data_IF_007851377125
#
_entry.id   IF_007851377125
#
_cell.length_a   1.000
_cell.length_b   1.000
_cell.length_c   1.000
_cell.angle_alpha   90.00
_cell.angle_beta   90.00
_cell.angle_gamma   90.00
#
_symmetry.space_group_name_H-M   'P 1'
#
loop_
_entity.id
_entity.type
_entity.pdbx_description
1 polymer ?
#
# COMPACT_ATOMS: atom_id res chain seq x y z
N UNK A 1 22.79 -25.96 -15.32
CA UNK A 1 21.51 -25.56 -14.57
C UNK A 1 21.16 -24.30 -14.44
N UNK A 2 20.21 -24.33 -14.54
CA UNK A 2 19.30 -22.80 -14.73
C UNK A 2 19.53 -21.77 -13.79
N UNK A 3 19.76 -20.77 -14.06
CA UNK A 3 19.62 -19.50 -13.16
C UNK A 3 18.52 -19.57 -11.50
N UNK A 4 18.56 -19.83 -10.60
CA UNK A 4 17.65 -19.37 -9.90
C UNK A 4 17.20 -17.69 -9.24
N UNK A 5 16.03 -17.65 -9.52
CA UNK A 5 15.35 -16.67 -9.11
C UNK A 5 14.08 -16.43 -7.96
N UNK A 6 13.78 -15.40 -6.56
CA UNK A 6 12.85 -15.61 -6.31
C UNK A 6 12.20 -14.27 -6.06
N UNK A 7 10.92 -14.90 -6.47
CA UNK A 7 9.99 -13.29 -6.45
C UNK A 7 9.13 -13.00 -5.37
N UNK A 8 8.87 -11.88 -4.51
CA UNK A 8 8.19 -11.90 -4.13
C UNK A 8 7.01 -10.85 -4.31
N UNK A 9 5.89 -11.48 -4.02
CA UNK A 9 4.13 -11.16 -4.66
C UNK A 9 3.21 -10.44 -3.53
N UNK A 10 3.07 -9.19 -3.61
CA UNK A 10 1.96 -8.72 -3.22
C UNK A 10 1.11 -8.10 -3.56
N UNK A 11 -0.38 -8.86 -3.57
CA UNK A 11 -1.28 -9.45 -5.08
C UNK A 11 -2.30 -8.06 -4.14
N UNK A 12 -2.63 -6.60 -3.80
CA UNK A 12 -3.35 -5.70 -3.38
C UNK A 12 -4.83 -5.60 -4.68
N UNK A 13 -5.42 -5.47 -3.70
CA UNK A 13 -6.90 -5.01 -4.71
C UNK A 13 -6.35 -3.90 -6.25
N UNK A 14 -5.94 -3.03 -5.67
CA UNK A 14 -5.79 -2.21 -6.81
C UNK A 14 -4.22 -2.12 -7.66
N UNK A 15 -3.40 -2.47 -6.88
CA UNK A 15 -2.09 -3.19 -7.34
C UNK A 15 -1.22 -3.95 -7.42
N UNK A 16 -0.76 -4.79 -7.95
CA UNK A 16 0.28 -5.85 -8.02
C UNK A 16 1.56 -5.36 -8.14
N UNK A 17 2.56 -5.72 -6.78
CA UNK A 17 3.31 -5.50 -6.88
C UNK A 17 4.60 -6.70 -7.02
N UNK A 18 6.07 -6.41 -7.57
CA UNK A 18 6.64 -7.50 -7.29
C UNK A 18 8.22 -7.17 -7.18
N UNK A 19 8.68 -7.82 -6.01
CA UNK A 19 10.44 -8.22 -5.95
C UNK A 19 10.75 -9.12 -6.51
N UNK A 20 11.87 -9.13 -7.41
CA UNK A 20 12.87 -9.88 -8.16
C UNK A 20 14.22 -10.15 -7.95
N UNK A 21 14.55 -10.48 -6.99
CA UNK A 21 15.85 -11.20 -6.04
C UNK A 21 16.66 -12.54 -6.89
N UNK A 22 18.01 -12.42 -7.51
CA UNK A 22 18.88 -13.26 -7.45
C UNK A 22 19.25 -14.10 -6.90
N UNK A 23 19.60 -15.30 -7.09
CA UNK A 23 20.60 -16.42 -6.19
C UNK A 23 21.15 -16.08 -5.19
N UNK A 24 21.78 -14.79 -5.16
CA UNK A 24 22.60 -14.26 -3.60
C UNK A 24 21.64 -13.40 -2.69
N UNK A 25 20.08 -13.74 -3.18
CA UNK A 25 18.99 -12.48 -2.26
C UNK A 25 19.43 -11.12 -2.45
N UNK A 26 20.08 -10.66 -3.61
CA UNK A 26 19.92 -9.45 -3.97
C UNK A 26 18.92 -9.29 -4.74
N UNK A 27 18.29 -7.67 -4.63
CA UNK A 27 17.16 -7.13 -5.16
C UNK A 27 17.18 -7.02 -6.63
N UNK A 28 17.35 -7.39 -7.55
CA UNK A 28 17.07 -6.70 -8.80
C UNK A 28 16.18 -5.66 -9.23
N UNK A 29 14.95 -5.91 -9.10
CA UNK A 29 13.91 -4.80 -9.70
C UNK A 29 12.70 -5.17 -8.96
N UNK A 30 12.17 -4.41 -8.53
CA UNK A 30 10.90 -3.80 -8.70
C UNK A 30 9.81 -3.91 -9.48
N UNK A 31 8.80 -3.88 -9.81
CA UNK A 31 7.48 -3.70 -10.36
C UNK A 31 6.17 -3.50 -10.15
N UNK A 32 5.92 -2.25 -9.76
CA UNK A 32 4.38 -2.35 -10.03
C UNK A 32 3.32 -1.94 -11.02
N UNK A 33 2.57 -2.96 -10.71
CA UNK A 33 1.08 -2.89 -12.22
C UNK A 33 0.13 -2.24 -11.05
N UNK A 34 -0.56 -1.49 -11.76
CA UNK A 34 -2.04 -1.13 -11.64
C UNK A 34 -2.85 -1.98 -12.18
N UNK A 35 -3.41 -2.46 -11.09
CA UNK A 35 -4.63 -3.80 -11.38
C UNK A 35 -5.59 -3.97 -10.78
N UNK A 36 -6.71 -3.37 -11.27
CA UNK A 36 -8.20 -3.03 -10.34
C UNK A 36 -8.75 -4.60 -10.44
N UNK A 37 -8.26 -5.17 -9.69
CA UNK A 37 -8.94 -6.71 -9.56
C UNK A 37 -10.24 -6.81 -9.55
N UNK A 38 -11.46 -5.68 -9.21
CA UNK A 38 -12.32 -5.70 -8.54
C UNK A 38 -13.50 -6.10 -10.48
N UNK A 39 -12.63 -5.27 -11.01
CA UNK A 39 -13.18 -5.03 -12.55
C UNK A 39 -12.15 -5.51 -14.16
N UNK A 40 -10.85 -5.54 -13.55
CA UNK A 40 -9.97 -6.36 -14.55
C UNK A 40 -8.94 -7.40 -13.75
N UNK A 41 -9.93 -8.53 -13.19
CA UNK A 41 -9.64 -9.36 -12.61
C UNK A 41 -8.39 -10.34 -13.77
N UNK A 42 -8.97 -10.12 -15.11
CA UNK A 42 -8.27 -11.29 -16.25
C UNK A 42 -6.48 -10.33 -16.59
N UNK A 43 -6.27 -9.00 -16.32
CA UNK A 43 -5.15 -8.72 -16.21
C UNK A 43 -3.96 -9.15 -15.06
N UNK A 44 -4.51 -9.47 -13.96
CA UNK A 44 -3.69 -10.07 -13.04
C UNK A 44 -3.18 -11.80 -13.59
N UNK A 45 -4.28 -12.54 -14.57
CA UNK A 45 -3.39 -13.56 -15.04
C UNK A 45 -2.77 -13.19 -16.49
N UNK A 46 -2.96 -12.15 -16.79
CA UNK A 46 -2.00 -11.82 -18.34
C UNK A 46 -0.22 -11.25 -17.33
N UNK A 47 -0.48 -10.58 -16.55
CA UNK A 47 0.56 -10.21 -15.81
C UNK A 47 1.03 -11.34 -15.25
N UNK A 48 0.81 -12.62 -14.66
CA UNK A 48 1.33 -13.48 -14.45
C UNK A 48 1.91 -14.33 -15.28
N UNK A 49 1.43 -14.53 -16.68
CA UNK A 49 2.22 -15.05 -17.80
C UNK A 49 3.12 -14.22 -18.19
N UNK A 50 2.68 -12.35 -18.07
CA UNK A 50 3.88 -11.72 -18.91
C UNK A 50 5.28 -11.80 -17.39
N UNK A 51 5.10 -12.27 -16.35
CA UNK A 51 6.61 -12.85 -15.56
C UNK A 51 7.06 -13.79 -16.01
N UNK A 52 6.27 -14.57 -16.10
CA UNK A 52 7.09 -15.79 -16.00
C UNK A 52 7.28 -16.17 -17.75
N UNK A 53 7.13 -15.59 -18.53
CA UNK A 53 7.54 -15.63 -19.95
C UNK A 53 8.70 -14.55 -20.11
N UNK A 54 8.74 -13.70 -18.76
CA UNK A 54 9.96 -12.56 -19.13
C UNK A 54 10.87 -13.54 -18.18
N UNK A 55 11.39 -14.33 -17.28
CA UNK A 55 12.07 -15.15 -16.34
C UNK A 55 11.70 -17.01 -17.12
N UNK A 56 11.54 -17.10 -18.27
CA UNK A 56 11.39 -18.69 -18.67
C UNK A 56 12.69 -19.53 -18.32
N UNK A 57 13.92 -19.03 -18.41
CA UNK A 57 15.59 -19.04 -18.57
C UNK A 57 15.60 -19.37 -17.40
N UNK A 58 14.86 -19.12 -16.13
CA UNK A 58 15.15 -19.45 -14.69
C UNK A 58 14.58 -20.48 -14.25
N UNK A 59 15.23 -20.85 -12.96
CA UNK A 59 14.10 -21.17 -12.09
C UNK A 59 13.33 -20.34 -11.10
N UNK A 60 12.54 -20.61 -10.79
CA UNK A 60 11.27 -19.84 -10.21
C UNK A 60 10.86 -20.04 -8.92
N UNK A 61 11.21 -19.03 -8.02
CA UNK A 61 10.59 -19.70 -6.46
C UNK A 61 9.58 -18.28 -6.44
N UNK A 62 8.64 -18.68 -6.37
CA UNK A 62 7.20 -17.60 -5.69
C UNK A 62 6.52 -17.33 -4.47
N UNK A 63 6.62 -16.55 -3.58
CA UNK A 63 6.08 -16.12 -2.10
C UNK A 63 5.44 -14.70 -2.24
N UNK A 64 3.96 -15.32 -2.49
CA UNK A 64 2.27 -14.27 -2.42
C UNK A 64 2.08 -14.17 -1.22
N UNK A 65 1.37 -13.24 -1.09
CA UNK A 65 0.94 -12.37 0.41
C UNK A 65 -0.49 -11.59 -1.15
N UNK A 66 -1.71 -11.71 -0.44
CA UNK A 66 -2.89 -11.66 -0.89
C UNK A 66 -3.58 -10.43 0.12
N UNK A 67 -4.25 -9.44 -0.57
CA UNK A 67 -5.10 -8.19 -0.08
C UNK A 67 -6.18 -8.02 -0.99
N UNK A 68 -6.20 -8.83 -2.12
CA UNK A 68 -7.26 -8.17 -2.84
C UNK A 68 -8.49 -9.34 -2.60
N UNK A 69 -8.73 -9.80 -1.60
CA UNK A 69 -9.92 -10.89 -1.78
C UNK A 69 -11.31 -10.53 -1.18
N UNK A 70 -11.19 -9.20 -0.61
CA UNK A 70 -12.51 -8.71 -0.34
C UNK A 70 -12.44 -7.45 -1.50
N UNK A 71 -12.35 -8.02 -2.70
CA UNK A 71 -12.74 -7.07 -4.16
C UNK A 71 -14.06 -7.29 -4.35
N UNK A 72 -15.07 -6.24 -4.92
CA UNK A 72 -16.15 -6.19 -5.02
C UNK A 72 -16.66 -7.72 -6.18
N UNK A 73 -15.96 -8.26 -6.58
CA UNK A 73 -16.03 -9.00 -7.75
C UNK A 73 -16.18 -10.45 -7.10
N UNK A 74 -15.86 -10.80 -5.77
CA UNK A 74 -15.63 -11.66 -4.93
C UNK A 74 -17.64 -11.70 -4.50
N UNK A 75 -18.13 -13.27 -4.51
CA UNK A 75 -19.18 -13.23 -3.85
C UNK A 75 -19.06 -13.67 -2.39
N UNK A 76 -17.35 -13.48 -1.65
CA UNK A 76 -16.78 -13.84 -0.18
C UNK A 76 -15.30 -13.83 -0.25
N UNK A 77 -14.56 -13.44 0.78
CA UNK A 77 -13.20 -13.32 1.09
C UNK A 77 -12.78 -14.69 0.60
N UNK A 78 -13.71 -16.53 1.43
CA UNK A 78 -12.64 -17.14 0.89
C UNK A 78 -12.67 -17.78 -1.05
N UNK A 79 -13.86 -16.82 -1.50
CA UNK A 79 -13.71 -17.26 -3.01
C UNK A 79 -13.17 -16.80 -3.47
N UNK A 80 -12.68 -15.30 -2.84
CA UNK A 80 -11.55 -14.40 -3.38
C UNK A 80 -10.49 -14.78 -3.38
N UNK A 81 -10.09 -15.60 -2.43
CA UNK A 81 -8.81 -16.30 -1.91
C UNK A 81 -8.58 -17.34 -2.95
N UNK A 82 -8.89 -17.75 -3.13
CA UNK A 82 -9.60 -19.37 -4.24
C UNK A 82 -8.84 -18.72 -5.42
N UNK A 83 -9.97 -18.10 -5.80
CA UNK A 83 -9.78 -17.46 -7.28
C UNK A 83 -8.53 -16.57 -7.39
N UNK A 84 -7.44 -15.54 -6.36
CA UNK A 84 -6.38 -15.59 -6.69
C UNK A 84 -5.05 -16.57 -6.38
N UNK A 85 -5.03 -17.62 -6.08
CA UNK A 85 -4.13 -18.42 -5.36
C UNK A 85 -4.53 -19.28 -6.60
N UNK A 86 -5.48 -19.93 -7.47
CA UNK A 86 -5.96 -20.64 -8.14
C UNK A 86 -5.36 -19.61 -9.41
N UNK A 87 -5.65 -18.34 -10.03
CA UNK A 87 -4.83 -17.72 -11.07
C UNK A 87 -3.46 -17.77 -11.13
N UNK A 88 -2.56 -17.63 -9.35
CA UNK A 88 -1.25 -18.14 -9.50
C UNK A 88 -0.89 -19.10 -10.06
N UNK A 89 -1.44 -20.05 -9.29
CA UNK A 89 -0.91 -21.36 -9.73
C UNK A 89 -1.02 -22.11 -10.89
N UNK A 90 -1.85 -21.78 -11.86
CA UNK A 90 -2.03 -21.46 -13.46
C UNK A 90 -1.43 -20.93 -13.65
N UNK A 91 -0.94 -19.71 -13.69
CA UNK A 91 -0.09 -18.71 -14.89
C UNK A 91 1.39 -18.15 -14.15
N UNK A 92 1.48 -18.40 -12.95
CA UNK A 92 3.22 -18.87 -12.39
C UNK A 92 3.57 -19.95 -12.71
N UNK A 93 4.75 -19.76 -13.62
CA UNK A 93 5.61 -21.13 -13.52
C UNK A 93 6.71 -21.03 -12.65
N UNK A 94 7.16 -22.07 -12.17
CA UNK A 94 7.75 -22.43 -10.72
C UNK A 94 7.06 -23.25 -10.09
N UNK A 95 7.89 -22.94 -8.35
CA UNK A 95 7.66 -22.95 -6.88
C UNK A 95 6.48 -21.91 -6.30
N UNK A 96 5.44 -21.94 -5.68
CA UNK A 96 4.67 -21.23 -5.32
C UNK A 96 4.47 -21.53 -4.01
N UNK A 97 4.46 -20.27 -3.16
CA UNK A 97 4.39 -20.29 -1.54
C UNK A 97 3.45 -19.25 -1.11
N UNK A 98 2.62 -19.63 -0.68
CA UNK A 98 1.15 -18.58 -0.07
C UNK A 98 1.45 -18.18 1.14
N UNK A 99 1.47 -16.90 2.37
CA UNK A 99 2.31 -16.62 3.22
C UNK A 99 0.48 -16.28 4.25
N UNK A 100 0.79 -17.11 5.23
CA UNK A 100 -0.37 -17.12 5.95
C UNK A 100 -0.72 -16.60 7.47
N UNK A 101 -1.48 -16.34 8.20
CA UNK A 101 -1.28 -15.76 9.37
C UNK A 101 -1.06 -16.31 10.84
N UNK A 102 0.16 -17.50 10.48
CA UNK A 102 0.82 -18.17 11.48
C UNK A 102 2.07 -17.98 11.17
N UNK A 103 2.46 -17.02 10.82
CA UNK A 103 3.55 -16.96 9.74
C UNK A 103 4.71 -17.87 8.62
N UNK A 104 3.91 -19.00 8.40
CA UNK A 104 3.74 -20.05 7.39
C UNK A 104 3.51 -19.53 5.79
N UNK A 105 4.98 -20.46 5.35
CA UNK A 105 4.39 -20.61 3.57
C UNK A 105 4.11 -21.88 3.16
N UNK A 106 2.88 -21.24 2.72
CA UNK A 106 1.97 -23.06 2.11
C UNK A 106 1.88 -23.22 1.31
N UNK A 107 1.78 -24.65 0.41
CA UNK A 107 1.39 -25.14 -0.89
C UNK A 107 0.05 -24.85 -1.07
N UNK A 108 -0.13 -24.77 -2.59
CA UNK A 108 -1.33 -24.57 -3.15
C UNK A 108 -2.64 -25.44 -2.51
N UNK A 109 -2.59 -26.61 -2.24
CA UNK A 109 -3.78 -27.57 -1.74
C UNK A 109 -3.49 -26.96 -0.14
N UNK A 110 -2.55 -26.61 0.77
CA UNK A 110 -2.80 -26.42 2.34
C UNK A 110 -3.53 -24.65 1.96
N UNK A 111 -3.01 -24.16 1.37
CA UNK A 111 -4.08 -22.73 0.83
C UNK A 111 -5.07 -23.13 0.63
N UNK A 112 -5.79 -23.75 -0.37
CA UNK A 112 -7.12 -23.89 -0.79
C UNK A 112 -7.73 -24.74 0.05
N UNK A 113 -7.55 -25.10 1.11
CA UNK A 113 -7.94 -25.68 2.07
C UNK A 113 -8.20 -25.26 3.03
N UNK A 114 -7.43 -23.98 3.42
CA UNK A 114 -7.21 -23.26 4.77
C UNK A 114 -7.50 -21.45 4.15
N UNK A 115 -8.11 -20.89 3.27
CA UNK A 115 -8.20 -19.71 2.52
C UNK A 115 -8.41 -18.43 3.48
N UNK A 116 -9.33 -18.97 4.40
CA UNK A 116 -9.25 -17.76 6.01
C UNK A 116 -7.70 -17.26 6.36
N UNK A 117 -6.97 -17.97 6.49
CA UNK A 117 -5.32 -17.85 7.11
C UNK A 117 -4.51 -17.27 6.05
N UNK A 118 -5.13 -16.85 5.15
CA UNK A 118 -4.36 -15.97 4.10
C UNK A 118 -5.33 -14.45 4.03
N UNK A 119 -5.98 -13.90 4.67
CA UNK A 119 -6.75 -12.68 4.42
C UNK A 119 -5.77 -11.50 4.56
N UNK A 120 -5.49 -10.80 4.24
CA UNK A 120 -4.83 -9.65 4.30
C UNK A 120 -3.78 -9.65 5.15
N UNK A 121 -2.73 -10.58 4.70
CA UNK A 121 -1.46 -10.87 5.54
C UNK A 121 -0.28 -9.98 5.25
N UNK A 122 -0.26 -8.98 4.37
CA UNK A 122 0.99 -8.29 4.33
C UNK A 122 1.20 -7.33 4.77
N UNK A 123 0.59 -6.57 6.19
CA UNK A 123 0.94 -6.08 7.38
C UNK A 123 2.04 -6.78 8.18
N UNK A 124 1.21 -8.11 8.43
CA UNK A 124 2.04 -9.40 9.57
C UNK A 124 3.45 -9.50 8.64
N UNK A 125 4.13 -9.53 7.68
CA UNK A 125 5.11 -9.31 7.14
C UNK A 125 6.22 -8.47 8.10
N UNK A 126 5.38 -6.59 7.40
CA UNK A 126 6.05 -5.69 8.57
C UNK A 126 6.43 -6.02 9.55
N UNK A 127 5.14 -6.22 10.66
CA UNK A 127 5.21 -6.92 11.93
C UNK A 127 6.50 -7.58 12.08
N UNK A 128 6.33 -8.84 11.42
CA UNK A 128 7.60 -9.80 11.15
C UNK A 128 9.34 -8.91 11.74
N UNK A 129 9.13 -8.33 10.11
CA UNK A 129 10.40 -7.12 10.45
C UNK A 129 10.56 -6.42 11.34
N UNK A 130 9.42 -5.52 12.04
CA UNK A 130 9.53 -4.62 12.94
C UNK A 130 10.11 -5.36 14.57
N UNK A 131 9.60 -6.77 14.84
CA UNK A 131 10.27 -7.44 15.53
C UNK A 131 11.14 -7.83 15.38
N UNK A 132 12.06 -7.73 14.29
CA UNK A 132 13.34 -8.73 14.22
C UNK A 132 14.51 -7.65 14.58
N UNK A 133 14.39 -5.90 14.64
CA UNK A 133 14.94 -4.65 14.55
C UNK A 133 14.39 -4.13 15.94
N UNK A 134 15.13 -3.32 16.67
CA UNK A 134 15.39 -2.73 17.56
C UNK A 134 15.20 -1.27 17.40
N UNK A 135 15.41 -0.89 16.13
CA UNK A 135 15.02 0.71 15.42
C UNK A 135 13.93 1.26 15.27
N UNK A 136 13.03 0.81 16.17
CA UNK A 136 11.82 1.45 16.13
C UNK A 136 10.42 0.98 16.49
N UNK A 137 9.62 1.76 17.20
CA UNK A 137 8.67 1.19 17.78
C UNK A 137 6.78 1.16 17.32
N UNK A 138 6.72 1.96 15.70
CA UNK A 138 5.88 1.79 15.04
C UNK A 138 6.44 2.07 13.65
N UNK A 139 5.76 1.25 12.58
CA UNK A 139 6.51 1.72 11.26
C UNK A 139 4.39 1.52 10.15
N UNK A 140 4.31 2.92 10.19
CA UNK A 140 3.19 2.82 9.33
C UNK A 140 3.16 3.24 7.76
N UNK A 141 2.36 2.25 7.44
CA UNK A 141 2.15 1.85 5.80
C UNK A 141 0.89 2.56 5.45
N UNK A 142 1.18 3.48 4.55
CA UNK A 142 0.49 4.59 3.76
C UNK A 142 0.73 4.03 2.38
N UNK A 143 -0.35 3.02 2.55
CA UNK A 143 -0.37 2.49 0.87
C UNK A 143 -1.72 3.30 -0.37
N UNK A 144 -2.10 3.23 -1.05
CA UNK A 144 -3.36 3.49 -1.96
C UNK A 144 -4.49 3.89 -1.30
N UNK A 145 -4.86 2.52 -0.74
CA UNK A 145 -6.24 2.50 0.15
C UNK A 145 -6.17 2.56 1.23
N UNK A 146 -5.37 2.26 1.89
CA UNK A 146 -5.13 1.90 3.35
C UNK A 146 -3.86 2.49 4.22
N UNK A 147 -4.08 2.82 5.29
CA UNK A 147 -3.11 3.21 6.07
C UNK A 147 -3.12 2.11 7.45
N UNK A 148 -2.06 1.57 7.92
CA UNK A 148 -1.78 0.31 8.54
C UNK A 148 -0.54 0.84 9.53
N UNK A 149 -1.28 0.64 11.01
CA UNK A 149 -0.24 0.65 12.33
C UNK A 149 0.25 -0.53 12.63
N UNK A 150 1.78 -0.32 12.62
CA UNK A 150 2.10 -2.00 13.00
C UNK A 150 3.21 -1.62 13.63
N UNK A 151 3.16 -2.18 15.41
CA UNK A 151 3.79 -1.96 16.51
C UNK A 151 4.69 -3.19 17.21
N UNK A 152 5.47 -3.02 18.00
CA UNK A 152 6.35 -4.22 18.68
C UNK A 152 5.14 -4.85 19.47
N UNK A 153 4.61 -4.12 19.81
CA UNK A 153 3.77 -4.69 21.52
C UNK A 153 2.11 -5.29 20.88
N UNK A 154 2.16 -5.16 19.66
CA UNK A 154 0.72 -5.58 18.94
C UNK A 154 0.49 -7.03 18.94
N UNK A 155 -0.72 -7.09 19.54
CA UNK A 155 -0.98 -8.45 19.74
C UNK A 155 -1.67 -9.20 18.28
N UNK A 156 -1.18 -9.79 17.79
CA UNK A 156 -1.39 -10.30 16.45
C UNK A 156 -2.58 -11.36 16.37
N UNK A 157 -3.10 -11.68 17.72
CA UNK A 157 -4.65 -12.36 17.43
C UNK A 157 -5.85 -11.42 17.81
N UNK A 158 -5.58 -10.58 18.20
CA UNK A 158 -6.39 -9.20 18.30
C UNK A 158 -6.63 -8.12 17.41
N UNK A 159 -6.13 -8.55 15.96
CA UNK A 159 -5.55 -7.99 14.83
C UNK A 159 -5.78 -8.92 13.75
N UNK A 160 -6.33 -9.91 13.96
CA UNK A 160 -5.80 -11.48 12.68
C UNK A 160 -6.91 -10.90 11.54
N UNK A 161 -7.76 -9.89 11.79
CA UNK A 161 -8.96 -9.38 10.40
C UNK A 161 -9.10 -7.98 10.73
N UNK A 162 -9.48 -7.40 9.37
CA UNK A 162 -9.60 -6.06 9.31
C UNK A 162 -10.79 -5.64 9.98
N UNK A 163 -11.74 -5.75 10.77
CA UNK A 163 -12.51 -5.50 11.61
C UNK A 163 -12.03 -5.43 12.82
N UNK A 164 -11.60 -6.70 13.55
CA UNK A 164 -10.73 -6.27 14.66
C UNK A 164 -9.20 -4.88 14.69
N UNK A 165 -8.20 -4.81 13.19
CA UNK A 165 -7.90 -3.97 13.27
C UNK A 165 -8.22 -2.44 13.18
N UNK A 166 -9.62 -2.49 12.63
CA UNK A 166 -10.33 -1.03 13.20
C UNK A 166 -10.62 -0.66 13.87
N UNK A 167 -11.56 -1.78 14.46
CA UNK A 167 -11.67 -1.91 16.08
C UNK A 167 -10.53 -1.26 16.89
N UNK A 168 -9.61 -1.71 16.86
CA UNK A 168 -8.36 -1.57 18.11
C UNK A 168 -7.40 -0.43 17.07
N UNK A 169 -7.74 0.37 16.13
CA UNK A 169 -7.22 1.71 15.28
C UNK A 169 -5.83 1.44 15.44
N UNK A 170 -5.46 -0.39 14.57
CA UNK A 170 -4.29 -0.25 13.76
C UNK A 170 -4.46 -0.51 12.30
N UNK A 171 -5.51 0.12 12.22
CA UNK A 171 -6.16 0.17 10.35
C UNK A 171 -7.36 1.36 9.97
N UNK A 172 -6.44 2.44 9.41
CA UNK A 172 -7.78 3.01 8.05
C UNK A 172 -8.13 2.63 7.08
N UNK A 173 -9.21 3.15 6.96
CA UNK A 173 -9.67 2.32 5.17
C UNK A 173 -9.45 4.22 4.34
N UNK A 174 -7.69 4.56 4.90
CA UNK A 174 -8.01 6.12 4.36
C UNK A 174 -6.42 5.80 3.84
N UNK A 175 -6.07 5.90 2.62
CA UNK A 175 -5.31 5.38 1.85
C UNK A 175 -4.46 7.18 0.93
N UNK A 176 -3.48 7.14 0.17
CA UNK A 176 -2.78 8.28 0.03
C UNK A 176 -3.50 8.54 -1.89
N UNK A 177 -3.89 7.97 -2.27
CA UNK A 177 -4.73 7.68 -4.22
C UNK A 177 -5.94 8.04 -3.94
N UNK A 178 -6.56 6.73 -3.39
CA UNK A 178 -8.10 6.06 -3.38
C UNK A 178 -9.03 6.49 -2.59
N UNK A 179 -8.51 7.07 -1.58
CA UNK A 179 -9.96 7.64 -0.92
C UNK A 179 -10.45 8.84 -1.17
N UNK A 180 -12.08 8.82 -1.18
CA UNK A 180 -12.90 9.92 -2.18
C UNK A 180 -12.83 10.60 -0.81
N UNK A 181 -12.79 12.46 -1.50
CA UNK A 181 -12.15 13.30 -0.48
C UNK A 181 -13.61 13.37 0.69
N UNK A 182 -15.00 13.14 0.04
CA UNK A 182 -16.32 13.37 1.25
C UNK A 182 -15.97 12.23 2.23
N UNK A 183 -15.64 10.87 2.14
CA UNK A 183 -15.22 9.99 3.40
C UNK A 183 -14.42 10.48 4.76
N UNK A 184 -13.64 11.58 4.59
CA UNK A 184 -12.51 11.88 5.39
C UNK A 184 -13.24 13.77 5.25
N UNK A 185 -13.39 14.36 4.86
CA UNK A 185 -13.74 15.47 4.69
C UNK A 185 -14.89 16.55 4.25
N UNK A 186 -15.08 16.86 5.65
CA UNK A 186 -16.80 17.55 4.46
C UNK A 186 -17.09 18.74 5.06
N UNK A 187 -16.12 19.52 4.82
CA UNK A 187 -16.07 21.21 4.73
C UNK A 187 -15.11 21.58 4.15
N UNK A 188 -14.78 23.07 3.47
CA UNK A 188 -12.96 23.52 3.48
C UNK A 188 -14.08 25.08 3.38
N UNK A 189 -12.98 25.52 3.57
CA UNK A 189 -12.80 27.03 3.49
C UNK A 189 -12.17 27.75 1.97
N UNK A 190 -13.27 28.53 1.23
CA UNK A 190 -13.58 29.05 -0.03
C UNK A 190 -13.30 30.58 -0.14
N UNK A 191 -13.27 31.35 -0.47
CA UNK A 191 -13.04 32.87 -0.50
C UNK A 191 -13.56 33.36 0.86
N UNK A 192 -12.88 32.58 1.99
CA UNK A 192 -13.60 33.20 3.14
C UNK A 192 -15.16 32.98 3.97
N UNK A 193 -15.47 31.57 2.80
CA UNK A 193 -17.08 31.41 3.55
C UNK A 193 -16.78 29.70 3.24
N UNK A 194 -16.55 29.05 4.36
CA UNK A 194 -17.20 28.00 4.62
C UNK A 194 -18.41 26.97 4.39
N UNK A 195 -18.04 26.23 3.50
CA UNK A 195 -18.48 25.44 2.28
C UNK A 195 -18.70 23.91 2.17
N UNK A 196 -19.66 23.04 2.22
CA UNK A 196 -20.05 21.38 2.52
C UNK A 196 -19.51 20.75 1.00
N UNK A 197 -18.35 19.97 1.58
CA UNK A 197 -18.30 19.12 0.01
C UNK A 197 -19.30 18.69 -0.38
N UNK A 198 -19.16 18.35 -1.72
CA UNK A 198 -20.16 17.40 -2.64
C UNK A 198 -20.16 15.91 -1.89
N UNK A 199 -20.89 14.98 -1.26
CA UNK A 199 -21.18 14.04 -0.94
C UNK A 199 -21.12 12.42 -2.26
N UNK A 200 -20.14 13.17 -3.51
CA UNK A 200 -19.53 12.24 -4.35
C UNK A 200 -18.46 11.82 -5.23
N UNK A 201 -17.99 11.13 -5.67
CA UNK A 201 -16.58 10.52 -6.15
C UNK A 201 -16.00 11.60 -6.99
N UNK A 202 -15.84 12.86 -6.64
CA UNK A 202 -15.68 13.42 -8.19
C UNK A 202 -13.81 13.89 -8.12
N UNK A 203 -13.27 13.95 -6.73
CA UNK A 203 -11.78 13.50 -6.48
C UNK A 203 -11.48 12.67 -5.16
N UNK A 204 -10.49 12.57 -5.25
CA UNK A 204 -9.72 11.69 -3.74
C UNK A 204 -8.64 12.15 -3.50
N UNK A 205 -7.91 11.40 -2.17
CA UNK A 205 -6.88 11.64 -2.23
C UNK A 205 -5.00 12.12 -2.91
N UNK A 206 -6.01 11.18 -3.94
CA UNK A 206 -4.52 11.23 -4.91
C UNK A 206 -4.38 12.75 -5.46
N UNK A 207 -5.89 13.09 -5.74
CA UNK A 207 -5.75 14.72 -6.31
C UNK A 207 -5.60 15.78 -5.28
N UNK A 208 -5.36 15.42 -4.39
CA UNK A 208 -4.91 16.56 -3.24
C UNK A 208 -3.01 16.64 -3.16
N UNK A 209 -2.92 15.32 -3.08
CA UNK A 209 -1.71 14.83 -3.15
C UNK A 209 -0.79 14.87 -4.50
N UNK A 210 -1.57 15.14 -4.91
CA UNK A 210 -0.96 15.13 -6.61
C UNK A 210 -0.81 17.11 -6.64
N UNK A 211 -1.82 17.91 -6.23
CA UNK A 211 -1.66 19.34 -6.19
C UNK A 211 -0.17 19.97 -5.54
N UNK A 212 -0.33 18.95 -3.71
CA UNK A 212 0.43 19.34 -2.99
C UNK A 212 2.00 18.85 -3.00
N UNK A 213 2.09 18.61 -4.19
CA UNK A 213 3.29 17.57 -5.15
C UNK A 213 3.82 16.49 -3.92
N UNK A 214 3.05 16.15 -2.82
CA UNK A 214 4.02 14.96 -1.85
C UNK A 214 3.93 13.53 -2.19
N UNK A 215 2.94 13.22 -3.92
CA UNK A 215 2.84 11.99 -4.29
C UNK A 215 3.25 12.20 -6.05
N UNK A 216 4.87 11.83 -6.68
CA UNK A 216 5.01 11.84 -8.11
C UNK A 216 4.35 11.02 -8.89
N UNK A 217 3.22 11.60 -9.64
CA UNK A 217 2.14 10.57 -10.25
C UNK A 217 3.08 10.70 -11.56
N UNK A 218 3.41 11.34 -11.99
CA UNK A 218 4.18 10.86 -13.38
C UNK A 218 5.37 9.12 -13.49
N UNK A 219 5.40 9.03 -11.95
CA UNK A 219 5.63 7.94 -11.76
C UNK A 219 5.38 6.27 -11.76
N UNK A 220 3.82 6.51 -11.81
CA UNK A 220 2.95 5.70 -11.44
C UNK A 220 1.57 6.19 -12.22
N UNK A 221 1.63 4.84 -12.95
CA UNK A 221 0.88 4.75 -14.16
C UNK A 221 -0.85 4.93 -12.94
N UNK A 222 -1.46 5.79 -12.61
CA UNK A 222 -2.60 5.92 -11.98
C UNK A 222 -3.17 6.89 -12.77
N UNK A 223 -4.58 6.64 -12.53
CA UNK A 223 -5.75 7.25 -13.43
C UNK A 223 -6.57 7.82 -12.05
N UNK A 224 -7.58 9.00 -12.83
CA UNK A 224 -8.54 9.21 -11.35
C UNK A 224 -9.86 8.81 -11.44
N UNK A 225 -10.91 9.33 -11.13
CA UNK A 225 -12.05 8.58 -10.96
C UNK A 225 -12.98 8.92 -12.34
N UNK A 226 -12.37 9.91 -12.54
CA UNK A 226 -13.09 10.06 -14.60
C UNK A 226 -11.98 9.33 -16.24
N UNK A 227 -10.97 8.52 -15.23
CA UNK A 227 -10.84 7.77 -16.27
C UNK A 227 -9.41 8.50 -16.85
N UNK A 228 -9.07 9.95 -16.24
CA UNK A 228 -8.25 10.91 -17.13
C UNK A 228 -6.74 10.88 -15.89
N UNK A 229 -5.46 11.14 -16.37
CA UNK A 229 -4.71 10.79 -15.87
C UNK A 229 -4.46 12.17 -14.84
N UNK A 230 -3.59 11.47 -13.77
CA UNK A 230 -3.28 12.60 -12.55
C UNK A 230 -2.20 13.83 -12.99
N UNK A 231 -2.78 14.83 -14.12
CA UNK A 231 -2.23 15.96 -14.21
C UNK A 231 -2.94 17.22 -13.63
N UNK A 232 -1.93 17.65 -13.00
CA UNK A 232 -1.99 18.91 -12.22
C UNK A 232 -3.34 19.68 -12.73
N UNK A 233 -3.96 19.93 -14.01
CA UNK A 233 -4.66 20.49 -14.25
C UNK A 233 -6.17 19.85 -14.15
N UNK A 234 -6.23 18.43 -14.66
CA UNK A 234 -7.38 17.54 -13.73
C UNK A 234 -7.50 17.17 -12.77
N UNK A 235 -6.72 17.17 -11.91
CA UNK A 235 -6.67 17.46 -10.73
C UNK A 235 -7.25 18.68 -9.50
N UNK A 236 -7.27 19.49 -10.16
CA UNK A 236 -7.68 20.84 -10.01
C UNK A 236 -9.46 20.92 -10.77
N UNK A 237 -9.57 20.16 -11.53
CA UNK A 237 -10.95 19.69 -12.13
C UNK A 237 -11.36 19.35 -11.14
N UNK A 238 -11.50 17.68 -11.13
CA UNK A 238 -11.90 17.42 -10.16
C UNK A 238 -12.21 17.92 -8.80
N UNK A 239 -10.94 18.70 -7.86
CA UNK A 239 -11.46 19.16 -6.84
C UNK A 239 -12.38 20.48 -6.77
N UNK A 240 -12.44 20.97 -8.04
CA UNK A 240 -13.36 21.98 -8.42
C UNK A 240 -14.89 21.74 -8.23
N UNK A 241 -15.37 20.39 -8.64
CA UNK A 241 -16.65 20.04 -8.61
C UNK A 241 -17.30 19.35 -6.83
N UNK A 242 -15.84 19.01 -5.98
CA UNK A 242 -16.38 19.21 -5.04
C UNK A 242 -16.95 20.05 -4.23
N UNK A 243 -16.96 21.64 -4.88
CA UNK A 243 -17.58 22.47 -4.75
C UNK A 243 -18.66 23.30 -5.25
N UNK A 244 -18.84 22.54 -6.17
CA UNK A 244 -19.89 22.74 -7.13
C UNK A 244 -19.65 23.98 -8.19
N UNK A 245 -18.21 24.04 -8.35
CA UNK A 245 -17.69 24.60 -9.65
C UNK A 245 -16.95 24.11 -10.65
N UNK A 246 -16.65 24.71 -11.64
CA UNK A 246 -15.74 24.62 -12.61
C UNK A 246 -14.63 25.40 -12.43
N UNK A 247 -13.61 24.17 -12.83
CA UNK A 247 -12.10 25.23 -12.76
C UNK A 247 -11.91 26.16 -14.06
N UNK A 248 -11.27 27.49 -13.44
CA UNK A 248 -10.71 28.13 -13.96
C UNK A 248 -9.00 28.80 -13.70
N UNK A 249 -8.80 28.98 -14.73
CA UNK A 249 -7.03 29.04 -13.79
C UNK A 249 -6.67 30.12 -13.27
N UNK A 250 -7.72 31.68 -13.03
CA UNK A 250 -7.53 32.11 -12.32
C UNK A 250 -7.73 32.31 -10.70
N UNK A 251 -8.81 30.61 -10.74
CA UNK A 251 -9.00 30.40 -9.46
C UNK A 251 -7.60 29.34 -8.53
N UNK A 252 -7.03 28.85 -9.22
CA UNK A 252 -5.74 28.03 -8.91
C UNK A 252 -5.47 28.32 -7.85
N UNK A 253 -4.95 29.40 -6.83
CA UNK A 253 -4.90 29.54 -5.60
C UNK A 253 -5.91 29.19 -4.44
N UNK A 254 -7.01 29.41 -4.80
CA UNK A 254 -8.28 28.35 -3.83
C UNK A 254 -8.62 27.38 -4.19
N UNK A 255 -7.78 26.61 -5.20
CA UNK A 255 -7.91 24.88 -4.89
C UNK A 255 -6.65 24.36 -4.23
N UNK A 256 -5.62 25.07 -4.61
CA UNK A 256 -4.10 24.87 -4.00
C UNK A 256 -4.69 25.24 -2.47
N UNK A 257 -5.26 25.96 -1.75
CA UNK A 257 -5.57 26.22 -0.81
C UNK A 257 -6.21 25.52 0.11
N UNK A 258 -7.95 24.82 -0.76
CA UNK A 258 -8.46 23.81 -0.60
C UNK A 258 -7.66 22.42 -0.25
N UNK A 259 -6.47 22.47 -1.25
CA UNK A 259 -6.21 21.00 -1.12
C UNK A 259 -5.27 20.84 0.02
N UNK A 260 -4.81 22.02 0.44
CA UNK A 260 -3.71 22.25 2.23
C UNK A 260 -4.92 22.13 2.86
N UNK A 261 -5.71 22.66 2.64
CA UNK A 261 -6.97 22.09 4.24
C UNK A 261 -7.20 20.71 4.11
N UNK A 262 -7.68 20.07 3.19
CA UNK A 262 -7.93 18.54 2.92
C UNK A 262 -6.80 17.66 3.64
N UNK A 263 -5.35 17.92 3.03
CA UNK A 263 -4.24 17.66 3.17
C UNK A 263 -4.05 17.30 4.83
N UNK A 264 -3.98 18.56 5.86
CA UNK A 264 -4.13 18.53 7.25
C UNK A 264 -5.51 17.93 7.87
N UNK A 265 -6.72 17.60 7.12
CA UNK A 265 -7.41 16.56 7.39
C UNK A 265 -6.95 15.39 7.60
N UNK A 266 -6.34 14.83 5.95
CA UNK A 266 -6.01 13.82 6.26
C UNK A 266 -4.58 13.43 7.09
N UNK A 267 -3.68 14.31 7.52
CA UNK A 267 -2.74 14.01 8.30
C UNK A 267 -3.48 14.11 9.47
N UNK A 268 -3.96 14.54 9.95
CA UNK A 268 -4.63 14.68 11.40
C UNK A 268 -5.27 13.45 12.10
N UNK A 269 -5.91 12.64 10.87
CA UNK A 269 -6.75 11.19 11.10
C UNK A 269 -5.79 10.22 11.43
N UNK A 270 -4.73 10.14 10.57
CA UNK A 270 -3.49 9.32 11.17
C UNK A 270 -2.86 9.96 12.20
N UNK A 271 -2.92 11.25 12.55
CA UNK A 271 -2.14 11.63 14.16
C UNK A 271 -3.45 11.13 15.33
N UNK A 272 -4.32 11.18 14.74
CA UNK A 272 -5.39 10.84 15.76
C UNK A 272 -5.05 9.31 16.13
N UNK A 273 -4.67 8.99 15.56
CA UNK A 273 -4.33 6.97 15.30
C UNK A 273 -2.79 6.62 15.96
N UNK A 274 -2.37 7.21 16.03
CA UNK A 274 -0.90 7.53 16.37
C UNK A 274 -1.28 8.24 18.10
N UNK A 275 -1.97 8.84 18.26
CA UNK A 275 -1.91 9.50 19.83
C UNK A 275 -2.96 8.30 20.12
N UNK A 276 -3.88 7.89 19.86
CA UNK A 276 -4.68 6.62 20.64
C UNK A 276 -3.86 5.57 20.60
N UNK A 277 -3.02 5.45 20.14
CA UNK A 277 -2.00 4.13 19.77
C UNK A 277 -1.00 4.32 21.09
N UNK A 278 -0.34 5.56 21.09
CA UNK A 278 0.63 6.01 22.05
C UNK A 278 0.02 7.47 22.40
N UNK A 279 -0.10 7.44 23.58
CA UNK A 279 -0.29 8.68 24.19
C UNK A 279 0.84 8.89 24.48
N UNK A 280 1.84 8.59 25.18
CA UNK A 280 3.50 9.43 25.37
C UNK A 280 3.92 9.43 24.35
N UNK A 281 3.55 9.53 22.83
CA UNK A 281 4.17 10.05 21.66
C UNK A 281 5.79 10.46 21.34
N UNK A 282 5.77 10.96 22.34
CA UNK A 282 7.48 11.55 22.37
C UNK A 282 8.31 10.64 22.78
N UNK A 283 8.32 9.41 23.23
CA UNK A 283 8.94 8.41 23.73
C UNK A 283 8.99 7.00 22.61
N UNK A 284 8.62 7.46 21.46
CA UNK A 284 8.62 6.83 20.41
C UNK A 284 9.37 6.46 19.08
N UNK A 285 9.69 6.02 18.43
CA UNK A 285 11.12 6.29 17.09
C UNK A 285 9.90 5.75 15.78
N UNK A 286 8.91 6.45 15.39
CA UNK A 286 8.06 5.93 14.24
C UNK A 286 8.92 5.93 12.61
N UNK A 287 8.56 4.98 11.95
CA UNK A 287 9.36 4.59 10.64
C UNK A 287 7.91 4.59 9.80
N UNK A 288 8.12 4.67 8.17
CA UNK A 288 7.35 4.70 7.52
C UNK A 288 7.57 3.75 6.13
N UNK A 289 6.84 3.58 5.76
CA UNK A 289 6.55 2.73 4.04
C UNK A 289 5.46 3.26 3.04
N UNK A 290 5.33 2.54 2.20
CA UNK A 290 4.35 2.66 1.21
C UNK A 290 3.96 4.47 0.58
N UNK A 291 3.60 4.41 -0.46
CA UNK A 291 3.52 5.62 -1.18
C UNK A 291 3.37 6.87 -0.50
N UNK A 292 2.77 6.66 0.64
CA UNK A 292 2.02 7.93 1.67
C UNK A 292 3.79 8.24 2.47
N UNK A 293 4.26 7.58 2.53
CA UNK A 293 5.70 7.65 3.61
C UNK A 293 6.25 9.14 3.87
N UNK A 294 6.34 9.88 3.11
CA UNK A 294 6.85 11.37 3.22
C UNK A 294 5.61 11.98 4.13
N UNK A 295 4.50 12.09 4.03
CA UNK A 295 3.08 11.94 4.88
C UNK A 295 3.44 11.74 6.63
N UNK A 296 3.57 10.82 6.36
CA UNK A 296 3.87 10.49 8.09
C UNK A 296 5.61 10.78 8.43
N UNK A 297 6.41 11.31 7.66
CA UNK A 297 7.28 11.75 7.99
C UNK A 297 7.22 13.88 8.29
N UNK A 298 6.24 14.07 7.38
CA UNK A 298 6.12 15.37 7.33
C UNK A 298 4.94 15.48 9.50
N UNK A 299 3.93 14.55 9.71
CA UNK A 299 3.27 15.00 11.07
C UNK A 299 4.58 14.29 12.09
N UNK A 300 5.79 13.24 11.87
CA UNK A 300 6.46 13.21 13.03
C UNK A 300 7.46 14.80 12.83
N UNK A 301 7.51 15.73 12.03
CA UNK A 301 8.48 16.49 11.52
C UNK A 301 7.54 17.18 12.95
N UNK A 302 6.16 18.07 12.24
CA UNK A 302 5.46 19.22 12.65
C UNK A 302 4.71 18.87 14.30
N UNK A 303 4.71 17.67 15.08
CA UNK A 303 4.44 17.01 16.51
C UNK A 303 6.14 16.70 16.89
N UNK A 304 7.31 17.00 16.42
CA UNK A 304 8.54 17.03 17.06
C UNK A 304 8.38 15.16 17.80
N UNK A 305 7.93 14.45 16.84
CA UNK A 305 8.19 12.86 17.23
C UNK A 305 9.67 12.18 16.39
N UNK A 306 10.26 11.82 17.31
CA UNK A 306 10.99 10.66 16.25
C UNK A 306 10.81 9.78 15.39
N UNK A 307 11.72 10.63 14.23
CA UNK A 307 11.31 9.66 12.86
C UNK A 307 12.92 9.23 12.22
N UNK A 308 12.67 7.57 12.32
CA UNK A 308 14.05 7.16 11.22
C UNK A 308 13.45 6.87 10.42
N UNK A 309 14.17 6.79 8.80
CA UNK A 309 13.62 6.08 8.15
C UNK A 309 13.88 4.51 8.27
N UNK A 310 13.18 3.75 7.20
CA UNK A 310 13.88 2.31 7.25
C UNK A 310 15.31 2.19 6.12
N UNK A 311 16.24 2.05 6.38
CA UNK A 311 17.62 1.60 5.93
C UNK A 311 17.84 0.42 6.88
N UNK A 312 17.69 -0.98 6.23
CA UNK A 312 18.16 -2.22 6.22
C UNK A 312 19.46 -1.91 5.56
N UNK A 313 20.94 -2.65 6.20
CA UNK A 313 21.63 -3.09 6.02
C UNK A 313 22.13 -4.03 5.09
N UNK A 314 20.71 -5.05 5.87
CA UNK A 314 20.40 -6.78 5.17
C UNK A 314 19.62 -6.80 4.31
N UNK A 315 19.04 -5.72 3.70
CA UNK A 315 18.56 -6.01 2.26
C UNK A 315 19.72 -5.30 1.05
N UNK A 316 20.48 -6.05 0.51
CA UNK A 316 21.28 -6.25 -0.49
C UNK A 316 20.50 -6.19 -1.36
N UNK A 317 20.71 -4.84 -2.32
CA UNK A 317 20.15 -4.35 -3.38
C UNK A 317 20.97 -3.82 -4.90
N UNK A 318 20.87 -4.53 -6.22
CA UNK A 318 22.05 -4.66 -7.11
C UNK A 318 22.03 -3.12 -7.03
N UNK A 319 23.52 -2.45 -7.89
CA UNK A 319 23.59 -0.93 -8.27
C UNK A 319 22.57 -0.52 -9.25
N UNK A 320 21.59 -0.93 -10.25
CA UNK A 320 21.12 -0.63 -10.81
C UNK A 320 19.33 -0.79 -10.48
N UNK A 321 19.25 -0.91 -9.27
CA UNK A 321 18.02 -1.21 -8.84
C UNK A 321 17.77 0.65 -7.56
N UNK A 322 16.87 0.91 -8.26
CA UNK A 322 16.25 2.30 -7.32
C UNK A 322 15.81 1.70 -5.77
N UNK A 323 16.90 1.86 -4.61
CA UNK A 323 17.06 1.66 -3.03
C UNK A 323 15.21 2.55 -2.83
N UNK A 324 14.60 3.48 -3.46
CA UNK A 324 13.48 4.51 -2.72
C UNK A 324 12.23 3.57 -3.10
N UNK A 325 12.21 3.31 -4.53
CA UNK A 325 11.36 1.96 -4.67
C UNK A 325 11.74 0.76 -3.87
N UNK A 326 12.32 0.45 -3.76
CA UNK A 326 12.51 -1.05 -3.03
C UNK A 326 11.49 -0.56 -0.92
N UNK A 327 12.06 0.05 -0.83
CA UNK A 327 11.34 0.46 0.73
C UNK A 327 9.59 0.96 0.25
N UNK A 328 9.41 1.94 -0.72
CA UNK A 328 7.73 2.22 -0.82
C UNK A 328 7.27 0.98 -1.09
N UNK A 329 7.75 -0.14 -1.53
CA UNK A 329 7.29 -1.45 -2.02
C UNK A 329 7.53 -2.47 -0.86
N UNK A 330 7.89 -2.31 0.32
CA UNK A 330 8.73 -3.16 1.42
C UNK A 330 7.20 -4.25 1.40
N UNK A 331 6.42 -4.54 1.41
CA UNK A 331 5.54 -5.65 1.19
C UNK A 331 5.95 -6.64 0.25
N UNK A 332 6.25 -6.49 -0.64
CA UNK A 332 6.97 -7.42 -2.03
C UNK A 332 7.83 -8.24 -1.26
N UNK A 333 8.73 -7.08 -0.98
CA UNK A 333 10.34 -7.23 -0.52
C UNK A 333 10.53 -8.81 0.96
N UNK A 334 9.36 -8.53 1.64
CA UNK A 334 9.81 -9.13 2.94
C UNK A 334 9.45 -10.98 2.73
N UNK A 335 8.22 -11.00 1.81
CA UNK A 335 8.32 -11.98 1.57
C UNK A 335 9.36 -13.50 1.58
N UNK A 336 10.27 -12.50 0.77
CA UNK A 336 11.46 -13.97 0.11
C UNK A 336 12.34 -13.78 1.46
N UNK A 337 12.55 -12.47 2.20
CA UNK A 337 13.51 -12.30 2.74
C UNK A 337 13.01 -12.79 4.21
N UNK A 338 11.85 -12.97 4.96
CA UNK A 338 11.17 -13.54 5.80
C UNK A 338 11.71 -15.07 5.72
N UNK A 339 11.13 -15.61 4.44
CA UNK A 339 11.57 -17.27 4.30
C UNK A 339 12.96 -17.62 4.46
N UNK A 340 13.78 -16.35 4.25
CA UNK A 340 14.88 -17.05 4.07
C UNK A 340 15.52 -16.91 5.70
N UNK A 341 15.05 -15.65 6.75
CA UNK A 341 15.44 -15.48 7.62
C UNK A 341 17.07 -14.99 7.69
N UNK A 342 16.50 -13.58 7.44
CA UNK A 342 17.38 -12.59 6.49
C UNK A 342 17.33 -11.52 7.44
N UNK A 343 16.74 -11.79 8.41
CA UNK A 343 16.92 -10.51 9.68
C UNK A 343 17.36 -11.24 11.00
#
# INVERSE_FOLDING_TARGET
MRKKIYIGWDIGGANTKICIFNDLLEVKSILVKNIKIWNEFNDLKIFCIYISKLYKDYDIESFITITAESCDNFKNRDFGIKSLISCCELNITGKKYYYNNLDEYLSYDDAINSPETLYSTNWMLTYNYLNSTNEYDLIIDIGSTTTDFIYKSMNKKNNINDYLRLKNKTLLYMGCIRTPLAMFANNVYYKNSRISLINEIFATSGDIFNITKDIDFKKLNYIGVDNEAYTIENSYIRLSRMIGLDYIKSDKKNMEDIACQIKEIFLNNILENINYLFPNKNNITISSVGEGKKLVREICYDHSISYKSIYSNEIKICKNCNKELVYSNFTCVLPVLLFFKKF
#
